data_IF_558826992227
#
_entry.id   IF_558826992227
#
_cell.length_a   1.000
_cell.length_b   1.000
_cell.length_c   1.000
_cell.angle_alpha   90.00
_cell.angle_beta   90.00
_cell.angle_gamma   90.00
#
_symmetry.space_group_name_H-M   'P 1'
#
loop_
_entity.id
_entity.type
_entity.pdbx_description
1 polymer ?
#
# COMPACT_ATOMS: atom_id res chain seq x y z
N UNK A 1 9.92 -9.40 25.76
CA UNK A 1 10.24 -8.97 24.58
C UNK A 1 10.00 -9.17 23.25
N UNK A 2 8.90 -7.97 22.67
CA UNK A 2 7.98 -8.80 21.69
C UNK A 2 8.79 -8.32 20.05
N UNK A 3 9.20 -9.71 19.82
CA UNK A 3 9.68 -9.19 18.34
C UNK A 3 8.98 -7.74 17.23
N UNK A 4 10.18 -7.47 16.42
CA UNK A 4 9.39 -6.74 15.65
C UNK A 4 8.29 -7.17 14.35
N UNK A 5 7.23 -7.09 14.28
CA UNK A 5 6.47 -8.07 13.26
C UNK A 5 7.42 -8.09 11.94
N UNK A 6 7.07 -9.04 11.43
CA UNK A 6 8.09 -9.88 10.21
C UNK A 6 7.14 -9.01 9.18
N UNK A 7 7.72 -9.07 8.04
CA UNK A 7 7.00 -8.22 6.60
C UNK A 7 5.43 -9.17 6.35
N UNK A 8 6.30 -10.75 6.52
CA UNK A 8 5.39 -11.79 6.21
C UNK A 8 3.62 -11.39 7.11
N UNK A 9 3.99 -10.98 8.44
CA UNK A 9 2.74 -11.06 9.89
C UNK A 9 2.15 -9.35 9.33
N UNK A 10 2.93 -8.69 8.88
CA UNK A 10 2.44 -7.53 8.55
C UNK A 10 0.96 -7.85 7.00
N UNK A 11 1.97 -8.39 6.64
CA UNK A 11 0.74 -8.76 5.45
C UNK A 11 0.02 -9.43 5.49
N UNK A 12 -0.47 -10.60 6.24
CA UNK A 12 -1.33 -11.07 6.89
C UNK A 12 -2.13 -9.99 7.38
N UNK A 13 -1.71 -9.15 8.62
CA UNK A 13 -2.86 -8.49 9.01
C UNK A 13 -3.41 -7.13 7.59
N UNK A 14 -2.51 -7.09 6.87
CA UNK A 14 -2.87 -6.35 5.30
C UNK A 14 -4.17 -7.15 4.97
N UNK A 15 -4.38 -8.50 4.80
CA UNK A 15 -5.18 -9.11 4.18
C UNK A 15 -6.29 -9.19 4.67
N UNK A 16 -6.06 -9.73 6.42
CA UNK A 16 -7.86 -9.47 7.31
C UNK A 16 -7.91 -7.90 7.41
N UNK A 17 -6.97 -7.05 7.11
CA UNK A 17 -8.00 -5.63 6.85
C UNK A 17 -8.93 -5.59 5.47
N UNK A 18 -8.23 -5.73 4.45
CA UNK A 18 -8.68 -5.72 3.05
C UNK A 18 -9.91 -6.75 2.75
N UNK A 19 -9.87 -8.16 3.66
CA UNK A 19 -11.32 -8.89 3.22
C UNK A 19 -12.32 -8.16 4.28
N UNK A 20 -12.12 -7.68 5.48
CA UNK A 20 -13.26 -6.64 6.03
C UNK A 20 -13.57 -5.70 5.33
N UNK A 21 -12.50 -4.54 4.43
CA UNK A 21 -13.33 -3.64 4.12
C UNK A 21 -14.02 -4.18 2.63
N UNK A 22 -13.76 -5.31 2.19
CA UNK A 22 -14.54 -5.85 0.95
C UNK A 22 -16.14 -6.38 1.02
N UNK A 23 -15.75 -7.04 2.52
CA UNK A 23 -16.79 -7.34 3.08
C UNK A 23 -17.94 -6.30 3.41
N UNK A 24 -17.53 -5.12 4.05
CA UNK A 24 -18.09 -3.82 4.15
C UNK A 24 -19.18 -3.37 2.71
N UNK A 25 -17.89 -3.27 2.15
CA UNK A 25 -18.60 -2.70 0.57
C UNK A 25 -19.41 -3.53 -0.15
N UNK A 26 -19.05 -4.75 -0.33
CA UNK A 26 -20.31 -5.98 -0.25
C UNK A 26 -21.42 -5.68 0.46
N UNK A 27 -21.56 -5.31 1.63
CA UNK A 27 -23.19 -5.56 2.43
C UNK A 27 -23.00 -4.10 2.01
N UNK A 28 -22.97 -2.89 1.75
CA UNK A 28 -23.40 -1.60 1.48
C UNK A 28 -24.47 -1.82 -0.02
N UNK A 29 -23.94 -2.65 -0.71
CA UNK A 29 -24.55 -2.87 -1.79
C UNK A 29 -25.59 -3.99 -1.56
N UNK A 30 -25.42 -4.82 -1.17
CA UNK A 30 -26.72 -5.91 -1.00
C UNK A 30 -28.08 -5.15 0.13
N UNK A 31 -27.72 -4.28 1.00
CA UNK A 31 -28.51 -3.92 2.19
C UNK A 31 -29.71 -3.29 1.59
N UNK A 32 -30.35 -3.11 -0.06
CA UNK A 32 -31.40 -2.52 -0.76
C UNK A 32 -32.26 -3.62 -1.29
N UNK A 33 -32.84 -3.85 -0.17
CA UNK A 33 -34.31 -4.54 -0.87
C UNK A 33 -35.25 -2.81 -1.43
N UNK A 34 -35.80 -2.76 -2.60
CA UNK A 34 -36.92 -1.90 -2.72
C UNK A 34 -37.37 -0.26 -2.36
N UNK A 35 -36.38 0.59 -1.97
CA UNK A 35 -36.30 1.44 -1.84
C UNK A 35 -34.76 2.94 -2.60
N UNK A 36 -34.73 3.74 -2.84
CA UNK A 36 -35.57 4.62 -3.97
C UNK A 36 -34.51 5.31 -4.78
N UNK A 37 -35.15 5.58 -5.95
CA UNK A 37 -34.97 6.70 -6.65
C UNK A 37 -33.45 7.59 -6.92
N UNK A 38 -33.01 7.80 -5.39
CA UNK A 38 -32.18 8.70 -4.93
C UNK A 38 -30.70 9.01 -6.02
N UNK A 39 -30.12 10.01 -6.61
CA UNK A 39 -29.22 10.29 -6.91
C UNK A 39 -27.85 9.84 -5.83
N UNK A 40 -28.32 9.97 -4.32
CA UNK A 40 -27.12 9.95 -3.62
C UNK A 40 -26.68 8.44 -2.97
N UNK A 41 -28.33 8.10 -3.56
CA UNK A 41 -28.17 6.24 -3.07
C UNK A 41 -27.23 5.70 -4.79
N UNK A 42 -27.06 6.06 -5.70
CA UNK A 42 -26.67 5.57 -7.00
C UNK A 42 -25.25 5.67 -7.07
N UNK A 43 -24.77 7.00 -6.39
CA UNK A 43 -23.74 7.29 -5.99
C UNK A 43 -22.81 6.94 -5.47
N UNK A 44 -23.74 6.05 -4.12
CA UNK A 44 -22.84 5.84 -3.36
C UNK A 44 -22.96 4.24 -3.54
N UNK A 45 -23.55 3.27 -4.24
CA UNK A 45 -23.63 1.85 -4.62
C UNK A 45 -22.27 1.96 -5.05
N UNK A 46 -21.87 2.83 -6.78
CA UNK A 46 -21.00 3.23 -7.68
C UNK A 46 -19.94 3.11 -6.61
N UNK A 47 -19.69 4.08 -5.73
CA UNK A 47 -18.14 3.78 -4.77
C UNK A 47 -17.96 2.97 -4.26
N UNK A 48 -19.23 2.35 -4.11
CA UNK A 48 -18.74 0.74 -2.59
C UNK A 48 -18.57 -0.22 -4.02
N UNK A 49 -18.66 -0.76 -5.28
CA UNK A 49 -19.05 -1.21 -5.93
C UNK A 49 -17.17 -1.22 -6.71
N UNK A 50 -16.82 0.20 -6.33
CA UNK A 50 -15.38 0.34 -7.21
C UNK A 50 -14.79 0.05 -5.73
N UNK A 51 -14.26 0.18 -4.65
CA UNK A 51 -14.04 0.03 -3.34
C UNK A 51 -13.50 -1.05 -3.15
N UNK A 52 -14.41 -2.13 -3.25
CA UNK A 52 -14.93 -3.59 -3.53
C UNK A 52 -13.91 -4.25 -4.17
N UNK A 53 -14.17 -4.42 -5.48
CA UNK A 53 -13.33 -4.24 -6.78
C UNK A 53 -12.13 -3.74 -6.21
N UNK A 54 -11.40 -2.94 -5.80
CA UNK A 54 -9.91 -2.62 -5.94
C UNK A 54 -9.39 -3.38 -4.40
N UNK A 55 -10.06 -3.29 -3.96
CA UNK A 55 -9.82 -4.05 -2.21
C UNK A 55 -9.69 -5.91 -2.95
N UNK A 56 -10.29 -6.14 -3.55
CA UNK A 56 -10.38 -7.69 -3.89
C UNK A 56 -9.02 -8.04 -4.88
N UNK A 57 -8.73 -6.71 -5.77
CA UNK A 57 -7.54 -6.80 -6.51
C UNK A 57 -6.30 -6.81 -5.62
N UNK A 58 -6.38 -5.79 -4.51
CA UNK A 58 -5.47 -5.90 -3.56
C UNK A 58 -5.22 -7.51 -3.22
N UNK A 59 -6.27 -7.65 -2.35
CA UNK A 59 -6.30 -9.33 -1.48
C UNK A 59 -5.97 -10.20 -2.35
N UNK A 60 -5.86 -10.44 -4.16
CA UNK A 60 -5.60 -11.13 -4.93
C UNK A 60 -3.73 -10.70 -4.84
N UNK A 61 -3.45 -9.77 -5.06
CA UNK A 61 -1.94 -9.38 -4.81
C UNK A 61 -1.41 -9.99 -3.84
N UNK A 62 -1.92 -9.36 -2.84
CA UNK A 62 -1.24 -9.82 -1.39
C UNK A 62 -1.13 -11.01 -0.99
N UNK A 63 -2.04 -12.29 -1.79
CA UNK A 63 -2.31 -13.60 -1.49
C UNK A 63 -0.60 -14.05 -2.66
N UNK A 64 -0.60 -13.64 -3.41
CA UNK A 64 -0.08 -14.05 -4.71
C UNK A 64 1.42 -13.86 -3.44
N UNK A 65 1.54 -12.52 -3.17
CA UNK A 65 3.17 -12.31 -2.21
C UNK A 65 2.89 -12.69 -1.29
N UNK A 66 2.57 -13.62 -0.84
CA UNK A 66 2.21 -14.92 0.59
C UNK A 66 2.73 -15.89 -0.19
N UNK A 67 2.13 -16.27 -0.50
CA UNK A 67 2.55 -17.75 -1.76
C UNK A 67 4.60 -17.41 -2.13
N UNK A 68 4.92 -16.33 -2.15
CA UNK A 68 6.25 -16.47 -2.46
C UNK A 68 7.67 -16.47 -1.36
N UNK A 69 8.44 -17.85 -1.61
CA UNK A 69 8.56 -18.30 -0.35
C UNK A 69 9.98 -17.81 0.55
N UNK A 70 10.58 -16.39 -0.30
CA UNK A 70 11.54 -15.52 -0.23
C UNK A 70 10.78 -14.00 0.26
N UNK A 71 11.69 -13.42 1.29
CA UNK A 71 11.35 -12.47 1.92
C UNK A 71 11.61 -11.28 0.90
N UNK A 72 12.87 -11.24 -0.24
CA UNK A 72 12.97 -10.29 -1.18
C UNK A 72 11.99 -10.55 -2.34
N UNK A 73 11.52 -11.55 -2.54
CA UNK A 73 10.48 -12.15 -3.58
C UNK A 73 9.45 -11.58 -3.00
N UNK A 74 8.68 -11.36 -2.07
CA UNK A 74 7.69 -11.14 -1.11
C UNK A 74 7.72 -9.12 -1.49
N UNK A 75 8.77 -8.99 -0.72
CA UNK A 75 9.04 -7.15 -0.93
C UNK A 75 9.24 -7.35 -2.21
N UNK A 76 9.35 -7.44 -3.05
CA UNK A 76 9.53 -7.27 -4.76
C UNK A 76 8.29 -6.94 -5.06
N UNK A 77 7.46 -8.30 -5.09
CA UNK A 77 5.94 -8.51 -5.32
C UNK A 77 5.59 -7.59 -4.69
N UNK A 78 5.57 -6.85 -3.43
CA UNK A 78 4.68 -5.58 -2.55
C UNK A 78 5.18 -4.08 -3.37
N UNK A 79 6.47 -4.34 -3.35
CA UNK A 79 6.28 -2.76 -4.24
C UNK A 79 5.68 -2.96 -5.51
N UNK A 80 5.81 -3.47 -6.49
CA UNK A 80 5.46 -4.22 -7.62
C UNK A 80 3.41 -3.62 -7.53
N UNK A 81 3.21 -3.90 -6.25
CA UNK A 81 1.56 -3.67 -6.22
C UNK A 81 0.98 -2.50 -5.65
N UNK A 82 2.17 -1.96 -5.17
CA UNK A 82 2.06 -0.19 -4.79
C UNK A 82 2.07 0.50 -6.29
N UNK A 83 3.14 0.05 -7.07
CA UNK A 83 3.76 0.96 -8.17
C UNK A 83 2.25 0.77 -9.00
N UNK A 84 2.08 -0.31 -9.31
CA UNK A 84 0.18 -0.84 -10.13
C UNK A 84 -0.54 0.13 -9.31
N UNK A 85 -0.41 0.31 -8.06
CA UNK A 85 -2.13 1.34 -7.32
C UNK A 85 -1.96 2.89 -7.72
N UNK A 86 -0.53 3.13 -7.49
CA UNK A 86 -0.12 4.84 -7.79
C UNK A 86 -0.35 4.86 -9.40
N UNK A 87 0.16 3.81 -10.16
CA UNK A 87 -0.27 4.31 -11.39
C UNK A 87 -1.98 4.59 -11.97
N UNK A 88 -2.69 3.59 -11.32
CA UNK A 88 -3.95 3.06 -11.35
C UNK A 88 -4.58 4.66 -10.95
N UNK A 89 -4.15 5.03 -9.75
CA UNK A 89 -4.57 6.82 -8.78
C UNK A 89 -4.22 7.88 -9.68
N UNK A 90 -3.11 7.41 -10.10
CA UNK A 90 -2.77 8.81 -10.84
C UNK A 90 -2.96 8.84 -12.73
N UNK A 91 -3.81 7.88 -13.33
CA UNK A 91 -4.57 7.45 -14.46
C UNK A 91 -6.14 7.89 -14.04
N UNK A 92 -6.54 7.30 -13.07
CA UNK A 92 -8.01 8.02 -12.26
C UNK A 92 -7.90 9.62 -12.04
N UNK A 93 -7.12 10.14 -11.95
CA UNK A 93 -7.09 11.68 -11.56
C UNK A 93 -6.75 12.15 -13.17
N UNK A 94 -5.90 11.87 -13.94
CA UNK A 94 -5.93 12.60 -15.24
C UNK A 94 -7.06 12.39 -16.03
N UNK A 95 -8.38 11.08 -16.07
CA UNK A 95 -9.72 11.04 -16.59
C UNK A 95 -9.96 12.13 -15.49
N UNK A 96 -10.45 12.49 -14.06
CA UNK A 96 -11.00 13.53 -13.65
C UNK A 96 -10.84 14.64 -14.26
N UNK A 97 -9.54 15.17 -14.00
CA UNK A 97 -9.34 16.21 -14.75
C UNK A 97 -10.42 17.02 -16.23
N UNK A 98 -9.84 15.63 -17.46
CA UNK A 98 -10.39 16.12 -17.92
C UNK A 98 -11.61 15.58 -18.43
N UNK A 99 -12.95 14.97 -17.82
CA UNK A 99 -13.79 14.64 -17.51
C UNK A 99 -14.49 15.94 -16.98
N UNK A 100 -13.78 16.76 -16.25
CA UNK A 100 -14.65 17.31 -15.46
C UNK A 100 -15.31 18.66 -16.23
N UNK A 101 -13.88 19.25 -17.61
CA UNK A 101 -14.14 20.20 -18.44
C UNK A 101 -15.59 19.40 -19.52
N UNK A 102 -15.54 18.83 -19.66
CA UNK A 102 -16.76 17.79 -20.31
C UNK A 102 -17.91 18.20 -19.73
N UNK A 103 -17.75 17.95 -18.18
CA UNK A 103 -19.11 17.54 -17.84
C UNK A 103 -19.67 18.94 -18.08
N UNK A 104 -18.83 20.18 -17.60
CA UNK A 104 -19.40 21.43 -17.85
C UNK A 104 -19.50 21.99 -18.77
N UNK A 105 -19.54 21.56 -19.91
CA UNK A 105 -19.78 21.86 -21.10
C UNK A 105 -21.13 21.60 -21.65
N UNK A 106 -21.00 19.85 -21.20
CA UNK A 106 -22.31 18.95 -21.33
C UNK A 106 -23.79 19.84 -20.79
N UNK A 107 -23.06 20.33 -19.33
CA UNK A 107 -24.08 21.27 -18.58
C UNK A 107 -24.95 22.36 -19.40
N UNK A 108 -23.35 23.43 -19.44
CA UNK A 108 -24.10 24.10 -20.46
C UNK A 108 -24.82 24.05 -21.93
N UNK A 109 -24.55 22.88 -22.61
CA UNK A 109 -25.53 22.42 -23.53
C UNK A 109 -27.23 21.87 -23.05
N UNK A 110 -27.23 21.40 -21.84
CA UNK A 110 -28.32 21.26 -21.48
C UNK A 110 -28.40 20.05 -21.95
N UNK A 111 -27.63 19.21 -22.04
CA UNK A 111 -27.88 17.43 -22.41
C UNK A 111 -27.50 16.94 -21.05
N UNK A 112 -28.82 16.54 -20.53
CA UNK A 112 -28.84 15.81 -19.30
C UNK A 112 -28.90 14.21 -19.10
N UNK A 113 -28.62 13.87 -20.01
CA UNK A 113 -28.56 12.31 -20.11
C UNK A 113 -27.22 12.19 -20.15
N UNK A 114 -26.47 12.93 -20.84
CA UNK A 114 -24.92 12.74 -21.61
C UNK A 114 -24.00 13.20 -19.85
N UNK A 115 -24.81 14.05 -19.10
CA UNK A 115 -24.20 15.00 -18.05
C UNK A 115 -24.45 14.21 -16.79
N UNK A 116 -25.19 13.57 -17.04
CA UNK A 116 -25.59 12.45 -15.61
C UNK A 116 -24.98 11.55 -15.94
N UNK A 117 -24.75 10.77 -16.88
CA UNK A 117 -23.74 9.12 -17.21
C UNK A 117 -22.16 9.82 -17.42
N UNK A 118 -21.77 11.29 -17.48
CA UNK A 118 -20.71 11.75 -17.24
C UNK A 118 -20.19 11.48 -15.62
N UNK A 119 -21.23 12.47 -14.82
CA UNK A 119 -21.06 12.71 -13.40
C UNK A 119 -20.83 11.53 -12.99
N UNK A 120 -22.02 10.22 -13.38
CA UNK A 120 -21.23 8.91 -12.78
C UNK A 120 -20.25 8.42 -13.20
N UNK A 121 -19.17 8.46 -14.33
CA UNK A 121 -18.27 7.95 -14.56
C UNK A 121 -16.88 8.30 -13.87
N UNK A 122 -17.38 10.08 -13.49
CA UNK A 122 -16.23 10.51 -12.83
C UNK A 122 -16.37 10.61 -11.13
N UNK A 123 -17.39 10.07 -10.50
CA UNK A 123 -17.92 9.19 -9.32
C UNK A 123 -16.90 8.15 -8.88
N UNK A 124 -17.50 7.23 -10.48
CA UNK A 124 -16.53 5.58 -10.10
C UNK A 124 -14.75 6.12 -10.71
N UNK A 125 -14.56 7.31 -11.51
CA UNK A 125 -12.93 7.32 -11.16
C UNK A 125 -12.41 7.58 -9.74
N UNK A 126 -13.05 8.95 -9.46
CA UNK A 126 -12.93 9.72 -8.46
C UNK A 126 -12.67 8.43 -6.99
N UNK A 127 -13.61 7.71 -6.63
CA UNK A 127 -13.40 6.36 -6.03
C UNK A 127 -12.55 5.44 -6.65
N UNK A 128 -11.74 5.31 -7.56
CA UNK A 128 -10.73 4.61 -7.87
C UNK A 128 -9.74 4.90 -7.38
N UNK A 129 -9.60 6.23 -7.77
CA UNK A 129 -8.57 7.06 -7.42
C UNK A 129 -8.37 7.37 -5.96
N UNK A 130 -9.03 7.53 -5.07
CA UNK A 130 -8.96 7.55 -3.31
C UNK A 130 -8.82 5.73 -3.09
N UNK A 131 -9.83 5.19 -3.46
CA UNK A 131 -8.84 3.73 -2.97
C UNK A 131 -7.53 3.20 -3.51
N UNK A 132 -7.09 3.15 -4.17
CA UNK A 132 -5.84 2.57 -5.23
C UNK A 132 -5.22 4.17 -4.43
N UNK A 133 -5.13 5.00 -4.30
CA UNK A 133 -4.44 5.85 -3.28
C UNK A 133 -3.83 5.29 -1.89
N UNK A 134 -5.06 5.12 -1.30
CA UNK A 134 -5.35 4.80 0.15
C UNK A 134 -4.41 3.01 0.34
N UNK A 135 -4.41 2.28 -1.00
CA UNK A 135 -3.60 1.42 -1.07
C UNK A 135 -2.17 1.71 -1.22
N UNK A 136 -2.15 2.42 -1.81
CA UNK A 136 -0.64 2.67 -2.59
C UNK A 136 0.07 3.32 -1.11
N UNK A 137 -0.31 3.97 -0.21
CA UNK A 137 -0.21 4.75 0.94
C UNK A 137 0.20 3.45 1.71
N UNK A 138 -0.97 2.35 2.49
CA UNK A 138 -0.60 1.48 3.28
C UNK A 138 0.55 0.37 2.70
N UNK A 139 0.66 0.02 1.58
CA UNK A 139 1.63 -0.80 1.17
C UNK A 139 3.52 0.08 1.55
N UNK A 140 3.08 1.10 1.01
CA UNK A 140 4.37 1.84 1.21
C UNK A 140 4.50 1.92 3.08
N UNK A 141 3.60 2.13 3.81
CA UNK A 141 3.93 1.59 4.89
C UNK A 141 4.44 0.72 5.32
N UNK A 142 3.85 -0.39 4.88
CA UNK A 142 4.67 -1.73 5.48
C UNK A 142 5.34 -1.75 4.38
N UNK A 143 6.35 -1.27 3.89
CA UNK A 143 7.23 -1.26 2.74
C UNK A 143 8.52 -0.53 4.25
N UNK A 144 8.63 0.46 4.19
CA UNK A 144 9.05 1.40 5.04
C UNK A 144 9.12 0.90 6.17
N UNK A 145 8.39 0.28 7.46
CA UNK A 145 8.48 0.04 8.43
C UNK A 145 9.51 -1.59 8.57
N UNK A 146 9.49 -1.99 7.52
CA UNK A 146 10.18 -3.65 7.10
C UNK A 146 11.92 -3.12 7.06
N UNK A 147 12.11 -2.07 6.91
CA UNK A 147 13.50 -1.18 6.37
C UNK A 147 13.86 -0.52 7.53
N UNK A 148 13.45 0.34 8.10
CA UNK A 148 13.07 1.33 9.45
C UNK A 148 13.63 -0.33 10.62
N UNK A 149 13.05 -1.80 10.89
CA UNK A 149 13.03 -2.99 11.50
C UNK A 149 14.45 -3.42 10.64
N UNK A 150 14.43 -3.95 9.93
CA UNK A 150 15.73 -4.16 9.64
C UNK A 150 17.12 -3.34 9.91
N UNK A 151 17.11 -1.60 9.46
CA UNK A 151 18.08 -0.97 9.99
C UNK A 151 18.37 -1.46 11.60
N UNK A 152 17.10 -1.28 12.66
CA UNK A 152 17.48 -2.10 13.95
C UNK A 152 17.71 -2.77 14.72
N UNK A 153 17.59 -4.01 13.56
CA UNK A 153 18.35 -5.49 13.67
C UNK A 153 19.66 -5.45 13.58
N UNK A 154 20.43 -4.43 12.31
CA UNK A 154 21.52 -4.43 12.41
C UNK A 154 22.33 -3.42 13.19
N UNK A 155 21.89 -2.47 13.71
CA UNK A 155 22.22 -1.75 14.49
C UNK A 155 22.35 -2.33 15.91
N UNK A 156 21.75 -3.67 16.57
CA UNK A 156 21.80 -4.63 17.79
C UNK A 156 22.30 -5.61 17.51
N UNK A 157 23.36 -6.06 16.36
CA UNK A 157 24.39 -7.09 16.14
C UNK A 157 25.44 -6.47 17.01
N UNK A 158 26.31 -7.28 18.60
CA UNK A 158 26.89 -6.56 18.97
C UNK A 158 28.06 -7.12 18.21
N UNK A 159 29.27 -6.81 18.14
CA UNK A 159 30.35 -6.96 17.49
C UNK A 159 31.18 -7.93 18.73
N UNK A 160 31.18 -8.69 17.94
CA UNK A 160 32.38 -9.75 18.99
C UNK A 160 33.85 -9.00 18.51
N UNK A 161 34.28 -8.85 19.86
CA UNK A 161 35.29 -8.42 19.60
C UNK A 161 36.51 -9.49 19.37
N UNK A 162 37.12 -10.34 18.43
CA UNK A 162 38.08 -11.46 17.41
C UNK A 162 39.24 -10.17 17.61
N UNK A 163 39.44 -9.75 18.88
CA UNK A 163 41.40 -9.49 18.95
C UNK A 163 42.31 -10.70 18.50
N UNK A 164 42.22 -10.62 17.50
CA UNK A 164 43.90 -10.77 16.94
C UNK A 164 44.89 -9.94 16.68
N UNK A 165 45.04 -9.24 17.52
CA UNK A 165 45.94 -8.02 17.35
C UNK A 165 47.85 -9.02 17.05
N UNK A 166 47.99 -8.99 16.20
CA UNK A 166 49.11 -9.10 15.81
C UNK A 166 50.14 -8.16 16.44
N UNK A 167 51.24 -9.33 17.34
CA UNK A 167 52.23 -8.64 17.82
C UNK A 167 53.11 -7.59 17.44
N UNK A 168 53.16 -6.04 17.80
CA UNK A 168 53.94 -5.33 17.51
C UNK A 168 55.23 -5.37 17.46
N UNK A 169 56.14 -5.00 16.54
CA UNK A 169 57.83 -5.21 17.22
C UNK A 169 58.18 -4.05 18.16
N UNK A 170 58.37 -4.69 19.58
CA UNK A 170 59.45 -3.34 20.26
C UNK A 170 60.51 -4.24 20.15
N UNK A 171 61.34 -3.05 19.88
CA UNK A 171 62.83 -3.21 20.48
C UNK A 171 63.53 -3.09 21.86
N UNK A 172 64.24 -4.13 22.46
CA UNK A 172 64.57 -4.40 23.78
C UNK A 172 65.78 -3.80 24.49
N UNK A 173 64.89 -2.77 25.08
CA UNK A 173 65.64 -2.06 26.02
C UNK A 173 66.75 -2.76 27.39
N UNK A 174 68.07 -2.91 26.52
CA UNK A 174 68.47 -3.87 28.12
C UNK A 174 68.83 -3.58 29.19
N UNK A 175 68.21 -3.94 30.13
CA UNK A 175 68.59 -3.59 32.00
C UNK A 175 69.69 -4.41 31.81
N UNK A 176 71.22 -3.09 32.97
CA UNK A 176 71.85 -3.84 33.39
C UNK A 176 72.14 -2.90 34.65
N UNK A 177 71.74 -2.10 35.86
CA UNK A 177 71.98 -2.71 37.25
C UNK A 177 73.27 -2.31 38.02
N UNK A 178 73.10 -1.56 38.90
CA UNK A 178 73.71 -1.18 39.43
C UNK A 178 75.54 -1.55 40.38
N UNK A 179 76.28 -0.90 40.10
CA UNK A 179 77.20 -1.04 41.47
C UNK A 179 78.39 0.08 41.08
#
# INVERSE_FOLDING_TARGET
MSSAPTLHSRLRVLVAKTFRASQLYSSMRTGRGESSGNLGEIANDVRAGVWYKVHAELQSGLNDALELGSAAQTANKVLQLKQHFEKMAIDAQHIIERGSERLVQSVHRQEFSTTFKASLELIKCKAKMQASRVIADELDSILNSTKISAQLESVFEPETPSGSDSASNVIPLRRRVSR
#
